data_IF_279468833996
#
_entry.id   IF_279468833996
#
_cell.length_a   1.000
_cell.length_b   1.000
_cell.length_c   1.000
_cell.angle_alpha   90.00
_cell.angle_beta   90.00
_cell.angle_gamma   90.00
#
_symmetry.space_group_name_H-M   'P 1'
#
loop_
_entity.id
_entity.type
_entity.pdbx_description
1 polymer ?
#
# COMPACT_ATOMS: atom_id res chain seq x y z
N UNK A 1 26.38 -76.28 -96.49
CA UNK A 1 26.02 -76.29 -97.89
C UNK A 1 25.79 -75.08 -98.43
N UNK A 2 26.44 -74.90 -98.97
CA UNK A 2 26.42 -73.36 -100.10
C UNK A 2 25.58 -73.86 -101.23
N UNK A 3 25.22 -72.80 -102.48
CA UNK A 3 25.01 -71.43 -102.40
C UNK A 3 23.79 -71.07 -103.29
N UNK A 4 23.66 -70.07 -104.15
CA UNK A 4 23.98 -69.12 -104.67
C UNK A 4 23.39 -67.70 -104.86
N UNK A 5 24.18 -66.66 -105.14
CA UNK A 5 24.07 -65.71 -105.87
C UNK A 5 23.40 -65.59 -107.40
N UNK A 6 22.71 -64.93 -107.77
CA UNK A 6 23.48 -63.58 -108.58
C UNK A 6 22.72 -62.58 -108.88
N UNK A 7 23.27 -61.54 -109.10
CA UNK A 7 23.50 -60.37 -109.96
C UNK A 7 22.04 -59.64 -110.86
N UNK A 8 21.90 -57.99 -110.51
CA UNK A 8 22.27 -56.99 -111.97
C UNK A 8 22.18 -55.86 -111.95
N UNK A 9 23.05 -55.11 -111.91
CA UNK A 9 22.90 -53.58 -112.35
C UNK A 9 22.04 -53.79 -113.71
N UNK A 10 22.01 -52.20 -114.25
CA UNK A 10 22.35 -50.87 -113.83
C UNK A 10 21.32 -49.79 -114.45
N UNK A 11 21.05 -48.60 -113.94
CA UNK A 11 20.95 -47.26 -114.52
C UNK A 11 20.87 -46.41 -114.31
N UNK A 12 21.58 -45.36 -114.86
CA UNK A 12 22.05 -44.30 -114.32
C UNK A 12 21.28 -42.35 -114.61
N UNK A 13 21.03 -42.34 -113.81
CA UNK A 13 19.95 -41.28 -113.90
C UNK A 13 20.62 -39.65 -113.51
N UNK A 14 20.65 -38.71 -114.11
CA UNK A 14 21.62 -37.48 -113.90
C UNK A 14 21.33 -36.60 -112.76
N UNK A 15 22.38 -36.49 -112.42
CA UNK A 15 22.47 -35.30 -110.59
C UNK A 15 22.31 -33.65 -111.42
N UNK A 16 20.91 -33.39 -110.60
CA UNK A 16 20.66 -31.59 -110.79
C UNK A 16 21.50 -31.33 -109.80
N UNK A 17 23.09 -30.71 -109.51
CA UNK A 17 23.52 -30.16 -108.20
C UNK A 17 22.51 -28.57 -108.76
N UNK A 18 21.33 -28.80 -107.18
CA UNK A 18 21.37 -27.01 -106.26
C UNK A 18 22.02 -26.77 -105.74
N UNK A 19 23.17 -25.76 -105.83
CA UNK A 19 23.61 -25.44 -104.91
C UNK A 19 22.73 -24.31 -103.72
N UNK A 20 22.47 -24.18 -102.84
CA UNK A 20 21.78 -23.51 -101.64
C UNK A 20 23.06 -22.96 -101.26
N UNK A 21 23.47 -21.65 -101.33
CA UNK A 21 23.51 -20.54 -100.39
C UNK A 21 23.79 -20.72 -99.02
N UNK A 22 23.37 -21.30 -98.05
CA UNK A 22 23.44 -21.61 -97.11
C UNK A 22 23.96 -20.88 -95.40
N UNK A 23 24.41 -19.71 -95.93
CA UNK A 23 25.33 -18.98 -94.68
C UNK A 23 24.78 -18.28 -94.15
N UNK A 24 23.98 -17.89 -94.81
CA UNK A 24 22.63 -16.99 -94.17
C UNK A 24 21.54 -17.46 -92.69
N UNK A 25 21.06 -18.47 -93.56
CA UNK A 25 20.05 -19.08 -92.77
C UNK A 25 20.73 -19.80 -91.29
N UNK A 26 21.95 -20.41 -91.53
CA UNK A 26 23.24 -20.95 -90.37
C UNK A 26 23.04 -19.98 -89.91
N UNK A 27 23.98 -18.53 -90.06
CA UNK A 27 24.28 -17.32 -89.28
C UNK A 27 23.39 -16.85 -87.86
N UNK A 28 21.76 -17.35 -88.86
CA UNK A 28 20.93 -16.43 -87.90
C UNK A 28 20.42 -17.95 -86.71
N UNK A 29 20.58 -19.09 -87.60
CA UNK A 29 20.00 -20.25 -86.42
C UNK A 29 20.81 -20.35 -85.27
N UNK A 30 22.05 -19.86 -85.46
CA UNK A 30 23.35 -19.76 -84.54
C UNK A 30 23.35 -18.71 -83.90
N UNK A 31 22.85 -17.90 -83.91
CA UNK A 31 22.42 -16.49 -83.63
C UNK A 31 21.25 -16.70 -82.35
N UNK A 32 20.08 -17.24 -83.18
CA UNK A 32 19.11 -17.24 -81.81
C UNK A 32 19.00 -18.63 -81.02
N UNK A 33 20.38 -19.42 -81.02
CA UNK A 33 20.75 -20.74 -79.98
C UNK A 33 21.57 -19.63 -79.00
N UNK A 34 22.51 -19.05 -79.78
CA UNK A 34 23.41 -18.23 -78.56
C UNK A 34 22.51 -17.26 -78.07
N UNK A 35 21.92 -16.41 -78.48
CA UNK A 35 20.75 -15.59 -77.29
C UNK A 35 19.49 -16.15 -77.10
N UNK A 36 19.06 -17.42 -77.30
CA UNK A 36 18.23 -18.25 -76.51
C UNK A 36 18.94 -18.65 -74.94
N UNK A 37 20.09 -19.91 -75.85
CA UNK A 37 20.92 -19.82 -74.89
C UNK A 37 21.83 -19.50 -73.48
N UNK A 38 22.07 -17.95 -74.07
CA UNK A 38 22.57 -16.76 -73.57
C UNK A 38 21.75 -16.16 -72.58
N UNK A 39 20.43 -15.91 -72.63
CA UNK A 39 19.45 -15.27 -72.35
C UNK A 39 19.03 -16.51 -71.04
N UNK A 40 18.65 -17.41 -71.61
CA UNK A 40 18.39 -18.29 -70.41
C UNK A 40 19.44 -18.97 -69.24
N UNK A 41 20.85 -19.38 -70.08
CA UNK A 41 21.82 -19.09 -68.99
C UNK A 41 21.90 -17.63 -67.90
N UNK A 42 21.59 -16.81 -68.54
CA UNK A 42 21.72 -15.00 -67.85
C UNK A 42 20.26 -15.29 -66.79
N UNK A 43 19.52 -15.57 -67.33
CA UNK A 43 18.16 -15.87 -66.38
C UNK A 43 18.53 -17.11 -65.40
N UNK A 44 18.64 -18.18 -66.01
CA UNK A 44 19.18 -19.20 -64.58
C UNK A 44 20.22 -19.14 -63.33
N UNK A 45 21.24 -17.99 -63.90
CA UNK A 45 21.53 -17.28 -62.66
C UNK A 45 21.35 -15.97 -61.64
N UNK A 46 20.34 -15.32 -62.46
CA UNK A 46 19.67 -13.80 -61.78
C UNK A 46 18.74 -14.28 -61.24
N UNK A 47 17.97 -15.38 -62.02
CA UNK A 47 16.28 -16.30 -60.88
C UNK A 47 16.67 -15.84 -59.41
N UNK A 48 16.20 -15.40 -58.59
CA UNK A 48 15.94 -15.87 -57.06
C UNK A 48 15.68 -16.79 -56.86
N UNK A 49 16.22 -17.67 -56.48
CA UNK A 49 15.89 -19.07 -55.71
C UNK A 49 15.64 -18.77 -54.17
N UNK A 50 14.44 -18.72 -54.01
CA UNK A 50 13.87 -18.41 -52.56
C UNK A 50 14.08 -19.94 -51.94
N UNK A 51 15.36 -20.26 -50.28
CA UNK A 51 15.38 -21.74 -49.96
C UNK A 51 14.30 -21.23 -49.01
N UNK A 52 13.10 -22.03 -48.67
CA UNK A 52 12.47 -22.04 -47.23
C UNK A 52 12.47 -23.23 -46.52
N UNK A 53 13.02 -22.99 -45.41
CA UNK A 53 13.08 -23.79 -44.23
C UNK A 53 11.99 -24.55 -43.67
N UNK A 54 11.44 -25.85 -44.07
CA UNK A 54 10.61 -26.29 -43.28
C UNK A 54 10.73 -26.85 -42.08
N UNK A 55 10.18 -26.89 -41.34
CA UNK A 55 10.33 -26.69 -39.39
C UNK A 55 9.11 -27.44 -39.05
N UNK A 56 9.14 -28.48 -38.43
CA UNK A 56 7.73 -28.67 -37.43
C UNK A 56 7.58 -27.53 -36.58
N UNK A 57 6.06 -26.66 -36.35
CA UNK A 57 6.16 -26.23 -34.99
C UNK A 57 4.93 -26.73 -33.80
N UNK A 58 4.91 -26.15 -33.28
CA UNK A 58 3.53 -26.34 -32.30
C UNK A 58 2.91 -25.07 -31.48
N UNK A 59 1.90 -24.63 -32.07
CA UNK A 59 1.02 -23.63 -31.37
C UNK A 59 1.20 -23.55 -30.27
N UNK A 60 1.56 -22.71 -29.50
CA UNK A 60 1.63 -21.84 -28.12
C UNK A 60 0.83 -21.10 -27.88
N UNK A 61 -0.48 -21.15 -27.05
CA UNK A 61 -0.77 -19.89 -26.88
C UNK A 61 -0.05 -18.71 -26.07
N UNK A 62 0.21 -17.78 -26.60
CA UNK A 62 1.67 -17.10 -25.92
C UNK A 62 0.71 -16.20 -24.76
N UNK A 63 -0.25 -15.84 -23.87
CA UNK A 63 -0.52 -15.64 -23.29
C UNK A 63 0.05 -16.75 -21.88
N UNK A 64 0.50 -16.06 -20.88
CA UNK A 64 1.23 -16.26 -19.60
C UNK A 64 -0.43 -16.56 -18.97
N UNK A 65 -0.97 -18.02 -18.72
CA UNK A 65 -2.06 -18.10 -17.89
C UNK A 65 -2.24 -17.87 -16.71
N UNK A 66 -3.08 -16.68 -16.21
CA UNK A 66 -3.42 -15.94 -15.09
C UNK A 66 -3.83 -16.49 -13.62
N UNK A 67 -3.36 -17.42 -13.18
CA UNK A 67 -3.45 -17.97 -12.30
C UNK A 67 -4.54 -16.77 -11.02
N UNK A 68 -5.96 -17.41 -10.84
CA UNK A 68 -6.79 -16.64 -10.33
C UNK A 68 -6.56 -16.98 -8.65
N UNK A 69 -5.93 -17.01 -7.96
CA UNK A 69 -5.58 -17.29 -6.22
C UNK A 69 -6.40 -16.17 -5.66
N UNK A 70 -7.46 -16.99 -4.03
CA UNK A 70 -7.77 -16.19 -2.93
C UNK A 70 -6.55 -15.83 -1.78
N UNK A 71 -6.72 -14.41 -1.93
CA UNK A 71 -5.89 -14.20 -1.02
C UNK A 71 -6.33 -13.90 0.58
N UNK A 72 -7.55 -14.79 0.63
CA UNK A 72 -7.91 -14.43 1.83
C UNK A 72 -8.92 -16.31 1.82
N UNK A 73 -8.75 -17.10 2.93
CA UNK A 73 -9.91 -18.44 2.75
C UNK A 73 -10.62 -18.05 3.01
N UNK A 74 -12.10 -19.16 2.62
CA UNK A 74 -13.38 -18.54 3.49
C UNK A 74 -14.32 -20.02 2.47
N UNK A 75 -15.63 -19.53 2.97
CA UNK A 75 -16.37 -20.07 1.54
C UNK A 75 -16.71 -19.76 1.13
N UNK A 76 -17.02 -20.20 -0.45
CA UNK A 76 -17.71 -19.55 -1.42
C UNK A 76 -19.29 -19.35 -1.62
N UNK A 77 -19.51 -17.98 -1.03
CA UNK A 77 -20.88 -17.47 -1.39
C UNK A 77 -21.43 -17.38 -2.69
N UNK A 78 -20.44 -16.72 -3.41
CA UNK A 78 -21.36 -17.17 -5.12
C UNK A 78 -19.89 -17.62 -5.72
N UNK A 79 -20.25 -18.19 -6.61
CA UNK A 79 -19.29 -18.24 -7.88
C UNK A 79 -20.31 -17.62 -9.37
N UNK A 80 -19.64 -16.80 -10.00
CA UNK A 80 -20.12 -15.98 -10.80
C UNK A 80 -19.89 -16.17 -12.18
N UNK A 81 -19.20 -17.12 -12.54
CA UNK A 81 -18.63 -17.82 -14.19
C UNK A 81 -18.26 -19.42 -13.82
N UNK A 82 -18.39 -19.65 -14.98
CA UNK A 82 -18.10 -21.11 -15.51
C UNK A 82 -17.34 -21.22 -16.53
N UNK A 83 -16.27 -22.61 -16.51
CA UNK A 83 -15.66 -23.15 -17.35
C UNK A 83 -16.03 -22.50 -18.90
N UNK A 84 -14.99 -22.04 -19.19
CA UNK A 84 -15.24 -21.41 -20.85
C UNK A 84 -15.58 -19.96 -21.14
N UNK A 85 -16.64 -19.04 -19.71
CA UNK A 85 -17.05 -18.02 -19.53
C UNK A 85 -15.44 -16.86 -20.49
N UNK A 86 -16.01 -16.31 -21.46
CA UNK A 86 -15.43 -14.64 -21.19
C UNK A 86 -15.55 -13.79 -20.24
N UNK A 87 -14.47 -13.27 -19.59
CA UNK A 87 -14.01 -12.36 -18.55
C UNK A 87 -13.48 -10.98 -18.87
N UNK A 88 -13.78 -9.89 -18.02
CA UNK A 88 -13.02 -8.69 -18.30
C UNK A 88 -12.19 -8.17 -16.76
N UNK A 89 -10.80 -7.81 -17.33
CA UNK A 89 -10.31 -7.28 -16.24
C UNK A 89 -11.28 -6.53 -14.84
N UNK A 90 -11.06 -6.85 -13.51
CA UNK A 90 -11.82 -6.43 -12.99
C UNK A 90 -13.37 -6.97 -11.97
N UNK A 91 -13.62 -7.77 -13.03
CA UNK A 91 -14.75 -8.31 -12.90
C UNK A 91 -14.85 -9.87 -11.49
N UNK A 92 -15.92 -9.39 -11.31
CA UNK A 92 -15.99 -10.93 -10.22
C UNK A 92 -15.94 -11.96 -10.13
N UNK A 93 -15.51 -12.73 -10.51
CA UNK A 93 -15.53 -14.34 -10.47
C UNK A 93 -15.93 -15.02 -9.75
N UNK A 94 -15.80 -14.83 -8.05
CA UNK A 94 -16.00 -16.07 -7.12
C UNK A 94 -16.11 -15.17 -5.83
N UNK A 95 -17.45 -15.06 -5.15
CA UNK A 95 -17.19 -14.47 -3.71
C UNK A 95 -17.47 -14.94 -2.52
N UNK A 96 -16.52 -14.63 -1.75
CA UNK A 96 -16.64 -15.52 -0.93
C UNK A 96 -17.18 -14.87 0.51
N UNK A 97 -17.98 -15.80 1.79
CA UNK A 97 -18.41 -15.27 2.33
C UNK A 97 -18.02 -14.06 3.45
N UNK A 98 -18.57 -12.96 3.60
CA UNK A 98 -17.51 -11.57 3.92
C UNK A 98 -18.18 -11.39 5.75
N UNK A 99 -19.24 -12.48 5.86
CA UNK A 99 -19.99 -12.02 7.23
C UNK A 99 -19.44 -12.25 8.36
N UNK A 100 -18.10 -13.12 8.90
CA UNK A 100 -16.79 -13.49 9.62
C UNK A 100 -16.11 -11.51 9.68
N UNK A 101 -15.41 -11.49 8.34
CA UNK A 101 -14.42 -10.27 8.36
C UNK A 101 -15.12 -9.03 8.78
N UNK A 102 -16.73 -8.59 7.96
CA UNK A 102 -17.42 -7.61 7.92
C UNK A 102 -17.98 -7.35 9.99
N UNK A 103 -18.16 -8.29 10.79
CA UNK A 103 -18.13 -8.42 11.70
C UNK A 103 -17.44 -7.92 12.72
N UNK A 104 -16.03 -8.73 12.15
CA UNK A 104 -14.88 -8.20 13.27
C UNK A 104 -14.54 -6.96 13.14
N UNK A 105 -14.38 -5.96 11.24
CA UNK A 105 -14.59 -4.79 11.17
C UNK A 105 -15.43 -4.16 11.93
N UNK A 106 -16.36 -4.32 12.47
CA UNK A 106 -17.42 -3.37 12.67
C UNK A 106 -17.31 -3.51 14.22
N UNK A 107 -16.77 -4.61 15.06
CA UNK A 107 -16.14 -4.80 16.25
C UNK A 107 -15.02 -4.00 16.65
N UNK A 108 -14.27 -3.88 15.72
CA UNK A 108 -12.46 -3.02 15.70
C UNK A 108 -13.34 -1.54 15.49
N UNK A 109 -13.93 -1.16 14.60
CA UNK A 109 -14.63 0.04 14.22
C UNK A 109 -14.95 0.97 15.58
N UNK A 110 -16.05 -0.31 16.36
CA UNK A 110 -16.42 0.27 17.17
C UNK A 110 -15.71 0.66 19.09
N UNK A 111 -14.54 0.19 18.48
CA UNK A 111 -13.55 0.16 19.69
C UNK A 111 -12.45 0.69 19.20
N UNK A 112 -12.47 1.57 18.27
CA UNK A 112 -11.35 2.82 17.76
C UNK A 112 -12.23 4.23 18.21
N UNK A 113 -13.96 4.07 17.69
CA UNK A 113 -14.60 5.21 18.05
C UNK A 113 -14.23 5.23 20.07
N UNK A 114 -14.52 4.76 20.50
CA UNK A 114 -14.15 4.72 21.78
C UNK A 114 -12.69 4.77 22.26
N UNK A 115 -11.96 4.51 21.67
CA UNK A 115 -10.57 5.08 22.09
C UNK A 115 -9.89 6.09 21.77
N UNK A 116 -10.63 6.63 20.16
CA UNK A 116 -10.39 8.18 19.58
C UNK A 116 -11.62 8.62 20.33
N UNK A 117 -12.12 8.57 20.93
CA UNK A 117 -13.00 9.85 21.65
C UNK A 117 -12.49 9.78 22.91
N UNK A 118 -11.69 9.04 23.84
CA UNK A 118 -11.21 9.07 24.91
C UNK A 118 -9.01 9.75 24.66
N UNK A 119 -9.09 9.07 23.69
CA UNK A 119 -7.73 10.26 23.57
C UNK A 119 -7.66 11.35 22.78
N UNK A 120 -9.10 11.72 22.49
CA UNK A 120 -9.41 13.49 22.20
C UNK A 120 -9.57 14.36 23.53
N UNK A 121 -10.15 13.28 24.25
CA UNK A 121 -10.08 13.95 25.21
C UNK A 121 -9.37 14.27 26.49
N UNK A 122 -8.26 13.09 26.67
CA UNK A 122 -6.75 13.62 27.24
C UNK A 122 -5.98 14.35 26.63
N UNK A 123 -6.64 14.42 25.52
CA UNK A 123 -5.53 15.70 24.48
C UNK A 123 -5.86 16.93 25.37
N UNK A 124 -7.31 17.24 25.20
CA UNK A 124 -7.75 18.21 25.33
C UNK A 124 -7.77 18.93 27.04
N UNK A 125 -7.81 17.92 27.74
CA UNK A 125 -7.11 18.09 29.46
C UNK A 125 -5.83 18.47 29.72
N UNK A 126 -4.86 17.80 28.62
CA UNK A 126 -3.37 18.03 28.70
C UNK A 126 -3.12 19.11 28.52
N UNK A 127 -4.01 19.70 27.06
CA UNK A 127 -3.53 20.78 26.55
C UNK A 127 -4.79 22.49 27.15
N UNK A 128 -5.14 22.02 28.61
CA UNK A 128 -6.20 22.92 28.86
C UNK A 128 -7.45 23.58 28.32
N UNK A 129 -7.79 22.89 27.06
CA UNK A 129 -9.02 23.43 26.06
C UNK A 129 -10.19 23.45 27.38
N UNK A 130 -10.94 24.29 26.91
CA UNK A 130 -12.46 24.54 27.47
C UNK A 130 -13.61 23.56 27.08
N UNK A 131 -13.26 23.16 25.61
CA UNK A 131 -13.63 21.83 24.90
C UNK A 131 -12.90 21.02 24.31
N UNK A 132 -13.68 20.23 23.81
CA UNK A 132 -13.56 18.54 22.93
C UNK A 132 -13.26 18.93 21.49
N UNK A 133 -12.54 19.51 20.25
CA UNK A 133 -12.44 19.55 19.07
C UNK A 133 -12.26 17.82 18.80
N UNK A 134 -13.42 16.99 18.18
CA UNK A 134 -13.00 15.84 18.02
C UNK A 134 -12.40 15.35 16.29
N UNK A 135 -11.59 14.73 16.25
CA UNK A 135 -11.26 14.72 14.54
C UNK A 135 -12.28 14.66 13.85
N UNK A 136 -11.72 14.66 12.33
CA UNK A 136 -12.95 14.52 11.25
C UNK A 136 -13.30 13.27 11.53
N UNK A 137 -11.78 12.52 10.94
CA UNK A 137 -12.49 10.87 10.78
C UNK A 137 -13.76 10.25 12.07
N UNK A 138 -13.87 10.90 13.00
CA UNK A 138 -14.75 10.43 14.25
C UNK A 138 -15.97 11.26 14.29
N UNK A 139 -15.64 12.36 14.04
CA UNK A 139 -16.95 13.70 13.49
C UNK A 139 -17.65 13.29 12.56
N UNK A 140 -17.06 12.76 11.32
CA UNK A 140 -17.71 12.17 10.34
C UNK A 140 -18.84 10.79 10.20
N UNK A 141 -18.56 10.42 11.41
CA UNK A 141 -18.68 8.85 12.12
C UNK A 141 -20.18 9.10 12.88
N UNK A 142 -20.84 10.39 12.84
CA UNK A 142 -21.92 11.01 13.81
C UNK A 142 -23.34 9.74 13.38
N UNK A 143 -23.21 9.05 11.71
CA UNK A 143 -24.72 8.62 11.56
C UNK A 143 -24.24 7.20 12.38
N UNK A 144 -23.19 6.77 13.20
CA UNK A 144 -22.99 5.47 13.93
C UNK A 144 -22.94 6.01 14.90
N UNK A 145 -24.29 4.98 15.49
CA UNK A 145 -24.63 5.59 17.03
C UNK A 145 -23.57 5.44 18.31
N UNK A 146 -22.73 4.28 17.76
CA UNK A 146 -21.62 4.31 18.81
C UNK A 146 -20.41 5.53 19.03
N UNK A 147 -20.53 6.10 17.86
CA UNK A 147 -19.24 7.21 17.43
C UNK A 147 -20.06 7.67 18.55
N UNK A 148 -21.16 8.21 18.10
CA UNK A 148 -22.24 9.31 18.81
C UNK A 148 -22.18 9.24 20.16
N UNK A 149 -22.52 7.93 20.62
CA UNK A 149 -22.76 7.75 22.13
C UNK A 149 -20.80 8.13 22.68
N UNK A 150 -20.06 7.59 22.19
CA UNK A 150 -18.75 7.36 22.54
C UNK A 150 -18.12 9.20 22.98
N UNK A 151 -18.68 9.93 21.91
CA UNK A 151 -18.36 11.52 21.66
C UNK A 151 -19.27 11.80 22.92
N UNK A 152 -20.47 11.51 22.55
CA UNK A 152 -21.11 12.17 24.09
C UNK A 152 -21.02 11.88 25.19
N UNK A 153 -20.48 10.63 25.49
CA UNK A 153 -20.07 10.45 26.73
C UNK A 153 -18.57 10.78 27.29
N UNK A 154 -17.81 11.14 26.19
CA UNK A 154 -16.16 12.01 26.95
C UNK A 154 -16.22 13.26 26.87
N UNK A 155 -17.70 13.96 26.23
CA UNK A 155 -17.85 15.32 26.53
C UNK A 155 -18.43 15.82 27.76
N UNK A 156 -19.27 14.84 28.24
CA UNK A 156 -20.07 15.07 29.78
C UNK A 156 -18.38 14.44 30.89
N UNK A 157 -17.72 13.60 30.38
CA UNK A 157 -16.76 13.29 31.37
C UNK A 157 -15.36 14.20 31.87
N UNK A 158 -15.89 15.08 30.73
CA UNK A 158 -14.66 16.50 30.67
C UNK A 158 -14.66 17.48 31.13
N UNK A 159 -16.01 17.61 30.96
CA UNK A 159 -16.81 18.62 31.87
C UNK A 159 -16.83 18.61 33.20
N UNK A 160 -17.34 17.16 33.49
CA UNK A 160 -17.34 16.88 34.92
C UNK A 160 -15.66 16.64 35.62
N UNK A 161 -15.03 16.43 35.32
CA UNK A 161 -13.61 16.25 35.45
C UNK A 161 -12.80 17.78 35.77
N UNK A 162 -13.22 18.31 34.65
CA UNK A 162 -13.08 19.78 34.63
C UNK A 162 -13.51 20.58 35.74
N UNK A 163 -14.68 20.49 36.12
CA UNK A 163 -15.34 21.11 37.00
C UNK A 163 -15.35 20.98 38.23
N UNK A 164 -14.69 19.37 38.67
CA UNK A 164 -14.02 18.89 39.93
C UNK A 164 -12.75 19.07 40.18
N UNK A 165 -11.77 19.11 39.44
CA UNK A 165 -10.30 19.77 39.63
C UNK A 165 -10.49 21.22 40.00
N UNK A 166 -11.08 22.47 38.73
CA UNK A 166 -11.72 23.69 39.27
C UNK A 166 -12.14 23.98 40.94
N UNK A 167 -13.52 23.08 41.03
CA UNK A 167 -13.88 23.07 42.36
C UNK A 167 -12.85 22.88 43.69
N UNK A 168 -11.85 21.91 43.65
CA UNK A 168 -10.91 21.58 44.53
C UNK A 168 -10.08 22.59 44.40
N UNK A 169 -9.49 23.10 43.36
CA UNK A 169 -8.30 24.56 43.18
C UNK A 169 -8.91 25.82 43.93
N UNK A 170 -10.03 25.78 43.56
CA UNK A 170 -10.95 26.78 44.14
C UNK A 170 -11.07 27.33 45.33
N UNK A 171 -11.01 25.49 46.10
CA UNK A 171 -11.49 25.51 47.73
C UNK A 171 -9.47 26.09 48.53
N UNK A 172 -8.64 25.15 47.87
CA UNK A 172 -7.20 25.36 48.70
C UNK A 172 -7.24 27.09 47.95
N UNK A 173 -7.84 27.81 47.35
CA UNK A 173 -7.14 28.64 46.73
C UNK A 173 -7.80 29.83 48.18
N UNK A 174 -9.29 29.45 48.45
CA UNK A 174 -9.95 30.10 49.40
C UNK A 174 -9.20 30.16 50.75
N UNK A 175 -8.59 29.18 50.65
CA UNK A 175 -8.08 28.55 51.95
C UNK A 175 -6.60 29.72 52.31
N UNK A 176 -6.05 29.96 50.95
CA UNK A 176 -5.09 30.86 50.84
C UNK A 176 -5.50 32.06 51.76
N UNK A 177 -6.31 32.69 50.71
CA UNK A 177 -6.83 33.50 51.10
C UNK A 177 -7.76 34.05 52.48
N UNK A 178 -8.23 33.50 53.32
CA UNK A 178 -8.28 33.03 54.70
C UNK A 178 -6.62 33.61 55.62
N UNK A 179 -6.07 32.50 55.42
CA UNK A 179 -4.62 32.78 56.08
C UNK A 179 -4.08 33.98 55.59
N UNK A 180 -3.88 34.18 54.61
CA UNK A 180 -3.26 36.02 53.57
C UNK A 180 -4.59 36.78 54.77
N UNK A 181 -5.33 36.45 54.82
CA UNK A 181 -6.53 37.83 55.81
C UNK A 181 -6.20 37.74 57.15
N UNK A 182 -5.71 36.28 57.81
CA UNK A 182 -5.40 36.21 59.36
C UNK A 182 -3.89 36.74 59.37
N UNK A 183 -3.01 36.52 58.55
CA UNK A 183 -1.59 37.15 58.29
C UNK A 183 -1.28 38.48 58.23
N UNK A 184 -2.30 39.71 57.55
CA UNK A 184 -2.35 41.02 57.72
C UNK A 184 -3.19 41.20 58.95
N UNK A 185 -4.08 40.53 59.89
CA UNK A 185 -4.77 40.74 61.21
C UNK A 185 -3.32 40.81 62.50
N UNK A 186 -2.72 39.61 61.94
CA UNK A 186 -1.44 39.88 63.15
C UNK A 186 -0.31 40.83 62.84
N UNK A 187 -0.02 41.17 61.53
CA UNK A 187 0.96 41.98 61.32
C UNK A 187 0.38 43.38 61.14
N UNK A 188 -0.73 43.21 61.57
CA UNK A 188 -1.65 45.19 62.21
C UNK A 188 -1.38 45.20 63.60
N UNK A 189 -1.58 44.09 64.26
CA UNK A 189 -1.45 43.85 65.69
C UNK A 189 -0.07 44.02 66.35
N UNK A 190 0.76 43.55 65.52
CA UNK A 190 2.24 43.77 65.82
C UNK A 190 3.01 45.47 65.34
N UNK A 191 2.37 45.48 64.13
CA UNK A 191 2.80 47.29 64.06
C UNK A 191 2.43 47.98 65.44
N UNK A 192 0.92 47.69 65.87
CA UNK A 192 0.12 48.49 66.73
C UNK A 192 1.08 48.60 67.63
N UNK A 193 1.29 47.36 68.01
CA UNK A 193 2.29 47.02 69.26
C UNK A 193 3.31 47.65 69.16
N UNK A 194 4.24 48.02 68.60
CA UNK A 194 5.78 48.33 67.76
C UNK A 194 5.71 50.24 67.96
N UNK A 195 4.24 50.48 68.16
CA UNK A 195 4.02 51.62 67.86
C UNK A 195 4.22 52.25 69.55
N UNK A 196 3.08 51.31 70.37
CA UNK A 196 3.24 50.96 71.35
C UNK A 196 4.48 51.10 72.57
N UNK A 197 5.28 50.51 72.20
CA UNK A 197 6.68 50.05 72.70
C UNK A 197 7.78 51.36 71.97
N UNK A 198 7.41 51.87 70.98
CA UNK A 198 7.64 53.58 70.85
C UNK A 198 7.94 54.07 72.00
N UNK A 199 6.19 54.61 72.19
CA UNK A 199 5.79 55.47 72.68
C UNK A 199 6.25 55.38 74.38
N UNK A 200 6.10 54.26 75.11
CA UNK A 200 6.73 53.52 76.18
C UNK A 200 8.03 53.85 76.57
N UNK A 201 9.09 53.40 75.55
CA UNK A 201 10.35 53.84 76.19
C UNK A 201 10.64 55.21 75.62
N UNK A 202 10.06 56.10 75.14
CA UNK A 202 10.60 57.25 74.91
C UNK A 202 10.18 57.84 76.62
N UNK A 203 8.83 57.38 76.88
CA UNK A 203 8.22 57.71 78.23
C UNK A 203 9.32 57.14 79.24
N UNK A 204 9.71 56.02 79.48
CA UNK A 204 10.91 55.71 80.59
C UNK A 204 11.97 55.80 80.75
N UNK A 205 12.36 57.05 79.19
CA UNK A 205 13.31 57.59 79.25
C UNK A 205 14.00 58.93 79.58
N UNK A 206 12.32 59.24 79.79
CA UNK A 206 12.05 60.58 80.11
C UNK A 206 12.15 60.60 81.77
N UNK A 207 11.28 59.34 82.30
CA UNK A 207 11.29 59.16 83.54
C UNK A 207 12.25 58.72 84.45
N UNK A 208 13.61 58.22 83.52
CA UNK A 208 14.56 57.58 84.14
C UNK A 208 15.83 58.65 84.06
N UNK A 209 15.97 59.97 83.48
CA UNK A 209 16.08 60.93 84.37
C UNK A 209 15.63 61.41 86.13
N UNK A 210 14.63 62.02 85.88
CA UNK A 210 13.78 62.22 86.99
C UNK A 210 13.92 60.93 88.28
N UNK A 211 13.94 59.97 87.80
CA UNK A 211 14.27 58.40 89.24
C UNK A 211 15.61 59.13 89.66
N UNK A 212 16.55 59.34 88.49
CA UNK A 212 18.47 59.63 89.08
C UNK A 212 18.45 61.03 90.10
N UNK A 213 17.40 61.99 89.65
CA UNK A 213 17.59 63.20 90.63
C UNK A 213 16.59 63.01 91.99
N UNK A 214 16.00 61.70 92.03
CA UNK A 214 15.12 61.20 93.27
C UNK A 214 13.62 62.00 93.07
N UNK A 215 12.97 62.74 91.96
CA UNK A 215 12.13 63.11 91.91
C UNK A 215 10.72 62.40 91.53
N UNK A 216 11.18 60.97 90.92
CA UNK A 216 10.48 60.41 90.90
C UNK A 216 10.33 58.86 91.19
N UNK A 217 9.25 57.55 91.88
CA UNK A 217 9.66 56.50 92.63
C UNK A 217 10.29 55.26 91.36
N UNK A 218 10.80 54.94 91.85
CA UNK A 218 11.84 53.63 91.53
C UNK A 218 10.47 52.36 90.66
N UNK A 219 10.24 52.35 91.44
CA UNK A 219 8.94 51.21 91.62
C UNK A 219 7.81 51.23 90.53
N UNK A 220 7.83 52.71 90.42
CA UNK A 220 6.92 52.96 88.90
C UNK A 220 8.13 52.99 87.61
N UNK A 221 8.94 53.17 87.45
CA UNK A 221 9.73 53.21 86.49
C UNK A 221 9.66 51.37 85.96
N UNK A 222 9.99 50.35 87.04
CA UNK A 222 10.37 49.34 87.13
C UNK A 222 8.93 48.39 86.21
N UNK A 223 7.56 49.15 87.06
CA UNK A 223 6.45 48.61 86.47
C UNK A 223 6.06 49.10 85.43
N UNK A 224 6.86 50.17 84.07
CA UNK A 224 6.56 50.34 83.27
C UNK A 224 7.90 49.26 82.66
N UNK A 225 8.99 49.39 83.24
CA UNK A 225 9.95 48.41 82.29
C UNK A 225 9.47 46.99 82.26
N UNK A 226 8.44 46.50 83.15
CA UNK A 226 8.21 45.19 83.46
C UNK A 226 7.04 45.29 81.96
N UNK A 227 6.24 46.17 81.84
CA UNK A 227 4.99 46.57 80.76
C UNK A 227 5.76 46.54 79.09
N UNK A 228 6.38 47.22 79.21
CA UNK A 228 8.13 47.00 78.28
C UNK A 228 7.88 45.91 77.96
N UNK A 229 8.43 44.75 78.63
CA UNK A 229 9.14 43.70 78.56
C UNK A 229 7.96 42.62 78.34
N UNK A 230 6.88 42.95 78.38
CA UNK A 230 5.55 42.27 78.31
C UNK A 230 5.41 42.68 76.97
N UNK A 231 4.94 43.74 76.09
CA UNK A 231 5.15 44.34 75.03
C UNK A 231 5.66 43.51 73.90
N UNK A 232 7.20 43.57 73.95
CA UNK A 232 8.47 42.98 73.68
C UNK A 232 8.12 41.57 73.15
N UNK A 233 7.47 40.71 74.34
CA UNK A 233 7.17 39.31 74.29
C UNK A 233 6.21 39.31 73.80
N UNK A 234 5.02 39.86 73.67
CA UNK A 234 3.83 40.01 72.58
C UNK A 234 4.11 39.95 71.29
N UNK A 235 5.17 41.22 70.91
CA UNK A 235 5.67 41.39 69.48
C UNK A 235 6.23 39.97 68.95
N UNK A 236 7.10 39.21 69.85
CA UNK A 236 7.92 38.21 69.66
C UNK A 236 6.95 37.11 69.11
N UNK A 237 5.64 36.89 69.93
CA UNK A 237 4.86 35.64 69.74
C UNK A 237 4.27 36.46 68.69
N UNK A 238 3.54 37.45 68.00
CA UNK A 238 3.15 37.98 66.89
C UNK A 238 4.19 37.54 65.74
N UNK A 239 5.41 37.51 65.66
CA UNK A 239 6.25 37.32 64.80
C UNK A 239 6.20 35.74 64.65
N UNK A 240 5.97 34.74 65.59
CA UNK A 240 6.08 33.35 65.67
C UNK A 240 4.87 33.06 64.78
N UNK A 241 3.52 33.63 65.37
CA UNK A 241 2.36 33.74 65.11
C UNK A 241 2.62 33.74 63.30
N UNK A 242 2.47 35.22 62.87
CA UNK A 242 3.01 35.19 61.66
C UNK A 242 3.48 34.26 60.27
N UNK A 243 4.99 33.62 61.27
CA UNK A 243 6.10 32.65 60.36
C UNK A 243 4.90 31.36 60.48
N UNK A 244 4.38 30.46 61.25
CA UNK A 244 3.49 29.53 61.17
C UNK A 244 2.46 29.76 60.26
N UNK A 245 1.69 30.97 59.70
CA UNK A 245 1.09 31.29 58.71
C UNK A 245 0.88 31.30 57.42
N UNK A 246 2.63 32.12 57.39
CA UNK A 246 3.53 31.95 56.00
C UNK A 246 3.64 30.55 55.83
N UNK A 247 4.19 29.71 56.54
CA UNK A 247 4.64 28.83 56.14
C UNK A 247 3.16 27.37 55.88
N UNK A 248 2.10 27.78 56.43
CA UNK A 248 0.60 26.79 56.07
C UNK A 248 -0.10 27.43 54.67
N UNK A 249 0.53 28.96 54.53
CA UNK A 249 0.17 29.34 53.03
C UNK A 249 1.26 28.55 52.09
N UNK A 250 2.15 28.64 52.63
CA UNK A 250 3.51 27.90 51.53
C UNK A 250 2.64 26.38 51.33
N UNK A 251 2.38 25.50 52.69
CA UNK A 251 1.93 24.30 52.02
C UNK A 251 1.05 23.99 51.57
N UNK A 252 -0.32 25.37 51.48
CA UNK A 252 -1.73 25.28 50.66
C UNK A 252 -1.09 25.63 49.66
N UNK A 253 -0.14 26.25 49.32
CA UNK A 253 -0.25 26.58 47.28
C UNK A 253 1.10 25.39 47.03
N UNK A 254 1.89 24.84 47.73
CA UNK A 254 2.58 23.35 47.37
C UNK A 254 1.45 22.10 47.36
N UNK A 255 1.04 22.17 47.72
CA UNK A 255 -0.20 21.02 47.91
C UNK A 255 -1.18 21.57 46.17
N UNK A 256 -1.62 22.93 46.11
CA UNK A 256 -2.73 22.75 44.80
C UNK A 256 -1.39 23.09 43.64
N UNK A 257 -0.28 22.77 43.36
CA UNK A 257 0.66 22.55 42.92
C UNK A 257 1.17 21.46 42.55
N UNK A 258 0.99 20.50 43.40
CA UNK A 258 0.86 18.72 43.36
C UNK A 258 -0.44 18.40 42.95
N UNK A 259 -1.39 18.73 43.49
CA UNK A 259 -2.86 18.41 42.30
C UNK A 259 -2.96 18.84 40.93
N UNK A 260 -2.19 19.61 40.65
CA UNK A 260 -1.93 20.08 39.51
C UNK A 260 -1.01 18.99 38.23
N UNK A 261 -0.03 18.86 39.36
CA UNK A 261 0.69 17.72 38.74
C UNK A 261 0.43 16.40 38.73
N UNK A 262 -0.35 16.33 39.77
CA UNK A 262 -0.63 14.55 39.41
C UNK A 262 -2.12 14.90 38.43
N UNK A 263 -3.01 15.64 38.43
CA UNK A 263 -3.89 15.40 36.99
C UNK A 263 -3.20 15.16 35.99
N UNK A 264 -2.08 16.10 35.59
CA UNK A 264 -0.79 16.39 34.20
C UNK A 264 -0.74 14.69 34.20
N UNK A 265 0.17 14.37 35.38
CA UNK A 265 0.69 12.52 35.41
C UNK A 265 -0.19 11.44 35.01
N UNK A 266 -2.03 11.90 35.60
CA UNK A 266 -3.04 10.79 35.25
C UNK A 266 -3.20 10.96 34.15
N UNK A 267 -3.53 12.20 33.69
CA UNK A 267 -3.87 12.64 31.62
C UNK A 267 -2.65 11.97 30.89
N UNK A 268 -1.85 11.95 31.20
CA UNK A 268 -0.76 11.58 30.22
C UNK A 268 -0.21 10.29 29.97
N UNK A 269 -0.41 9.43 31.36
CA UNK A 269 -0.33 7.96 31.49
C UNK A 269 -1.27 7.16 30.55
N UNK A 270 -2.57 7.95 31.18
CA UNK A 270 -3.51 7.68 30.31
C UNK A 270 -3.56 7.61 28.78
N UNK A 271 -3.23 8.85 28.62
CA UNK A 271 -3.26 9.15 27.09
C UNK A 271 -2.11 8.29 26.21
N UNK A 272 -1.12 7.77 26.85
CA UNK A 272 0.36 6.80 26.38
C UNK A 272 -0.39 5.62 26.34
N UNK A 273 -1.35 5.16 26.95
CA UNK A 273 -1.62 3.44 26.67
C UNK A 273 -3.36 3.84 25.61
N UNK A 274 -3.92 4.90 25.60
CA UNK A 274 -4.82 4.79 24.70
C UNK A 274 -4.29 5.36 23.37
N UNK A 275 -2.86 6.26 23.06
CA UNK A 275 -2.54 6.56 21.72
C UNK A 275 -1.88 5.12 21.19
N UNK A 276 -1.74 4.39 21.69
CA UNK A 276 -1.12 2.92 21.25
C UNK A 276 -2.00 1.76 21.23
N UNK A 277 -3.15 2.02 21.75
CA UNK A 277 -4.88 1.07 21.67
C UNK A 277 -4.93 1.93 20.67
N UNK A 278 -5.21 2.87 20.19
CA UNK A 278 -6.22 3.26 18.67
C UNK A 278 -5.18 3.18 17.87
N UNK A 279 -3.92 3.51 17.59
CA UNK A 279 -3.11 3.26 16.83
C UNK A 279 -3.17 1.27 16.77
N UNK A 280 -3.01 0.78 17.62
CA UNK A 280 -3.13 -0.98 17.33
C UNK A 280 -4.82 -1.37 16.22
N UNK A 281 -5.86 -0.40 17.10
CA UNK A 281 -7.09 -0.99 16.23
C UNK A 281 -6.59 -0.11 14.99
N UNK A 282 -6.60 0.69 14.60
CA UNK A 282 -6.79 1.45 13.45
C UNK A 282 -5.73 0.40 12.76
N UNK A 283 -4.86 0.08 13.12
CA UNK A 283 -4.14 -0.67 11.90
C UNK A 283 -5.17 -1.97 12.02
N UNK A 284 -5.25 -2.62 13.38
CA UNK A 284 -6.79 -3.94 12.83
C UNK A 284 -7.26 -3.65 11.77
N UNK A 285 -7.91 -2.41 11.99
CA UNK A 285 -9.41 -1.80 10.62
C UNK A 285 -8.88 -2.07 9.39
N UNK A 286 -7.85 -1.30 9.28
CA UNK A 286 -6.76 -1.54 7.72
C UNK A 286 -6.91 -2.80 7.09
N UNK A 287 -6.39 -3.66 8.35
CA UNK A 287 -5.98 -4.96 7.99
C UNK A 287 -6.87 -6.13 7.89
N UNK A 288 -8.24 -5.78 8.23
CA UNK A 288 -9.90 -6.06 8.10
C UNK A 288 -10.49 -5.67 7.19
N UNK A 289 -9.84 -4.76 6.69
CA UNK A 289 -10.63 -3.88 5.06
C UNK A 289 -9.74 -4.40 4.16
N UNK A 290 -8.58 -4.66 4.23
CA UNK A 290 -7.93 -5.33 3.23
C UNK A 290 -8.58 -6.35 3.14
N UNK A 291 -8.80 -7.70 4.21
CA UNK A 291 -9.15 -9.27 4.01
C UNK A 291 -10.61 -9.02 3.20
N UNK A 292 -11.59 -7.92 3.37
CA UNK A 292 -12.58 -8.02 3.24
C UNK A 292 -13.23 -7.58 1.55
N UNK A 293 -11.84 -6.44 1.55
CA UNK A 293 -11.50 -6.20 -0.02
C UNK A 293 -11.06 -7.67 -1.02
N UNK A 294 -10.75 -8.51 -0.31
CA UNK A 294 -10.37 -9.92 -0.72
C UNK A 294 -11.17 -10.83 -0.83
N UNK A 295 -11.99 -10.44 0.08
CA UNK A 295 -13.04 -11.87 -0.54
C UNK A 295 -13.69 -11.77 -1.34
N UNK A 296 -13.87 -10.61 -2.75
CA UNK A 296 -14.23 -10.47 -3.89
C UNK A 296 -13.17 -10.58 -4.83
N UNK A 297 -13.43 -11.78 -5.23
CA UNK A 297 -12.04 -12.44 -6.04
C UNK A 297 -12.65 -11.80 -7.68
N UNK A 298 -11.58 -11.34 -8.31
CA UNK A 298 -11.80 -10.49 -9.74
C UNK A 298 -10.70 -10.97 -10.53
N UNK A 299 -10.75 -11.13 -12.12
CA UNK A 299 -10.15 -11.36 -13.22
C UNK A 299 -9.23 -10.26 -13.07
N UNK A 300 -7.52 -10.68 -13.03
CA UNK A 300 -6.68 -10.27 -13.10
C UNK A 300 -6.13 -9.48 -15.01
N UNK A 301 -6.93 -9.90 -15.57
CA UNK A 301 -7.05 -9.36 -16.97
C UNK A 301 -8.44 -9.97 -17.97
N UNK A 302 -8.57 -9.28 -19.27
CA UNK A 302 -9.51 -9.60 -20.10
C UNK A 302 -9.20 -10.46 -20.63
N UNK A 303 -9.82 -12.04 -20.80
CA UNK A 303 -9.93 -13.17 -21.20
C UNK A 303 -10.59 -14.37 -20.78
N UNK A 304 -10.56 -15.62 -20.98
CA UNK A 304 -11.26 -16.78 -21.08
C UNK A 304 -10.87 -17.73 -19.67
N UNK A 305 -12.24 -18.03 -19.04
CA UNK A 305 -11.64 -18.44 -17.60
C UNK A 305 -11.44 -20.27 -18.31
N UNK A 306 -10.46 -20.87 -17.49
CA UNK A 306 -9.88 -22.47 -17.98
C UNK A 306 -9.52 -22.84 -16.64
N UNK A 307 -10.10 -24.28 -16.09
CA UNK A 307 -9.43 -25.05 -15.35
C UNK A 307 -10.17 -24.67 -14.10
N UNK A 308 -11.51 -24.55 -14.05
CA UNK A 308 -12.06 -24.11 -12.75
C UNK A 308 -11.98 -24.86 -12.19
N UNK A 309 -11.44 -25.19 -10.29
CA UNK A 309 -11.04 -26.00 -9.81
C UNK A 309 -12.05 -26.37 -8.49
N UNK A 310 -13.22 -25.23 -8.98
CA UNK A 310 -14.03 -25.00 -7.62
C UNK A 310 -15.67 -24.99 -8.41
N UNK A 311 -16.42 -25.91 -8.13
CA UNK A 311 -17.74 -25.88 -8.96
C UNK A 311 -18.77 -25.75 -7.98
N UNK A 312 -18.96 -25.95 -6.66
CA UNK A 312 -19.83 -26.05 -5.87
C UNK A 312 -20.30 -24.35 -4.85
N UNK A 313 -21.16 -24.02 -4.46
CA UNK A 313 -21.68 -22.66 -3.97
C UNK A 313 -21.64 -23.43 -2.47
N UNK A 314 -20.73 -22.82 -1.70
CA UNK A 314 -20.48 -23.44 0.35
C UNK A 314 -19.56 -24.29 0.01
N UNK A 315 -18.50 -24.49 -0.74
CA UNK A 315 -17.33 -24.97 -0.73
C UNK A 315 -15.88 -24.40 0.03
N UNK A 316 -15.41 -24.77 0.87
CA UNK A 316 -14.38 -23.83 1.26
C UNK A 316 -12.83 -24.02 0.40
N UNK A 317 -12.37 -22.89 0.15
CA UNK A 317 -11.16 -22.43 -0.52
C UNK A 317 -9.98 -22.34 0.37
N UNK A 318 -8.72 -22.05 0.13
CA UNK A 318 -7.50 -21.83 0.86
C UNK A 318 -7.18 -21.09 0.36
N UNK A 319 -5.98 -20.08 1.73
CA UNK A 319 -5.48 -19.02 0.67
C UNK A 319 -4.11 -19.69 -0.28
N UNK A 320 -3.81 -18.83 -1.27
CA UNK A 320 -2.97 -19.24 -2.22
C UNK A 320 -3.21 -20.44 -3.09
N UNK A 321 -4.41 -21.18 -3.12
CA UNK A 321 -4.93 -22.61 -4.03
C UNK A 321 -5.58 -21.86 -5.34
N UNK A 322 -5.22 -22.16 -5.93
CA UNK A 322 -5.40 -21.73 -7.46
C UNK A 322 -7.03 -22.27 -7.84
N UNK A 323 -7.88 -21.17 -8.21
CA UNK A 323 -9.23 -20.91 -8.32
C UNK A 323 -9.59 -21.25 -9.70
N UNK A 324 -8.75 -20.84 -10.76
CA UNK A 324 -9.01 -21.01 -12.09
C UNK A 324 -7.74 -20.51 -12.63
N UNK A 325 -7.62 -20.05 -13.99
CA UNK A 325 -6.36 -19.59 -15.04
C UNK A 325 -7.65 -18.87 -15.95
N UNK A 326 -6.89 -17.68 -15.93
CA UNK A 326 -7.10 -16.56 -17.39
C UNK A 326 -6.58 -16.72 -18.29
N UNK A 327 -6.80 -16.90 -19.36
CA UNK A 327 -6.06 -17.21 -20.67
C UNK A 327 -6.63 -15.41 -21.10
N UNK A 328 -5.63 -15.32 -21.16
CA UNK A 328 -6.11 -13.96 -22.20
C UNK A 328 -6.39 -13.75 -23.48
N UNK A 329 -7.17 -12.99 -23.99
CA UNK A 329 -7.89 -13.17 -25.55
C UNK A 329 -7.14 -12.27 -26.42
N UNK A 330 -6.40 -11.72 -25.98
CA UNK A 330 -5.67 -10.55 -27.54
C UNK A 330 -4.62 -10.72 -27.41
N UNK A 331 -4.08 -11.62 -26.91
CA UNK A 331 -2.56 -12.29 -27.19
C UNK A 331 -2.39 -12.99 -28.79
N UNK A 332 -1.49 -12.10 -29.36
CA UNK A 332 -0.99 -12.84 -30.91
C UNK A 332 -0.50 -14.19 -30.55
N UNK A 333 -1.09 -15.51 -31.65
CA UNK A 333 -0.78 -17.17 -31.44
C UNK A 333 0.62 -17.15 -31.66
N UNK A 334 1.19 -17.57 -30.70
CA UNK A 334 3.13 -18.16 -31.08
C UNK A 334 2.95 -19.21 -31.24
N UNK A 335 4.25 -20.10 -31.88
CA UNK A 335 4.42 -20.96 -32.67
C UNK A 335 5.43 -21.57 -32.09
N UNK A 336 5.89 -22.37 -31.35
CA UNK A 336 7.54 -23.15 -31.08
C UNK A 336 7.50 -24.05 -32.25
N UNK A 337 8.45 -23.37 -32.49
CA UNK A 337 9.15 -24.22 -34.47
C UNK A 337 10.94 -24.80 -33.98
N UNK A 338 10.64 -26.10 -34.14
CA UNK A 338 12.02 -26.71 -34.36
C UNK A 338 12.99 -26.91 -34.79
N UNK A 339 13.59 -25.89 -35.31
CA UNK A 339 14.65 -26.15 -36.70
C UNK A 339 15.86 -26.84 -36.01
N UNK A 340 15.76 -27.82 -37.21
CA UNK A 340 17.07 -28.98 -36.97
C UNK A 340 18.85 -27.88 -37.23
N UNK A 341 19.72 -28.38 -36.23
CA UNK A 341 20.98 -27.73 -35.86
C UNK A 341 21.64 -27.38 -37.48
N UNK A 342 21.33 -28.09 -38.35
CA UNK A 342 22.82 -28.14 -39.84
C UNK A 342 21.34 -26.44 -40.65
N UNK A 343 20.00 -26.35 -40.43
CA UNK A 343 19.94 -24.90 -40.95
C UNK A 343 19.29 -23.92 -40.12
N UNK A 344 19.86 -23.62 -38.72
CA UNK A 344 19.76 -22.19 -38.23
C UNK A 344 20.93 -21.39 -38.64
N UNK A 345 21.63 -21.26 -39.57
CA UNK A 345 22.16 -20.09 -40.28
C UNK A 345 21.24 -19.49 -41.20
N UNK A 346 20.40 -20.25 -41.27
CA UNK A 346 19.52 -19.28 -42.44
C UNK A 346 18.12 -19.03 -41.83
N UNK A 347 18.02 -19.29 -40.37
CA UNK A 347 17.29 -18.54 -39.54
C UNK A 347 17.48 -17.24 -38.80
N UNK A 348 16.75 -16.39 -38.55
CA UNK A 348 17.24 -15.13 -37.83
C UNK A 348 15.69 -14.42 -37.61
N UNK A 349 16.05 -13.76 -36.22
CA UNK A 349 14.55 -12.67 -35.59
C UNK A 349 14.51 -11.44 -36.56
N UNK A 350 13.26 -11.80 -37.03
CA UNK A 350 13.00 -10.87 -37.83
C UNK A 350 12.18 -11.60 -39.31
N UNK A 351 12.43 -12.47 -39.61
CA UNK A 351 12.14 -13.24 -40.72
C UNK A 351 11.05 -13.47 -40.69
N UNK A 352 10.44 -13.04 -42.30
CA UNK A 352 8.61 -13.66 -42.60
C UNK A 352 8.93 -15.13 -42.62
N UNK A 353 7.85 -15.48 -42.31
CA UNK A 353 7.68 -17.33 -42.26
C UNK A 353 5.80 -16.99 -42.61
N UNK A 354 5.79 -17.61 -43.55
CA UNK A 354 4.59 -18.84 -43.74
C UNK A 354 4.23 -20.32 -42.91
N UNK A 355 3.01 -20.03 -42.33
CA UNK A 355 2.61 -20.92 -40.91
C UNK A 355 1.71 -21.28 -42.32
N UNK A 356 1.93 -23.13 -41.83
CA UNK A 356 0.62 -24.28 -42.75
C UNK A 356 -0.10 -24.80 -41.31
N UNK A 357 -0.75 -24.65 -41.48
CA UNK A 357 -1.65 -25.37 -40.38
C UNK A 357 -1.98 -26.79 -40.87
N UNK A 358 -1.98 -28.01 -40.69
CA UNK A 358 -1.84 -29.05 -41.43
C UNK A 358 -3.51 -29.68 -41.03
N UNK A 359 -3.59 -29.42 -39.66
CA UNK A 359 -5.60 -29.70 -39.59
C UNK A 359 -6.54 -29.27 -40.06
N UNK A 360 -6.05 -27.85 -41.03
CA UNK A 360 -7.24 -27.27 -41.67
C UNK A 360 -7.02 -27.77 -43.39
N UNK A 361 -8.26 -27.77 -44.29
CA UNK A 361 -8.28 -28.17 -45.90
C UNK A 361 -7.57 -27.17 -46.39
N UNK A 362 -6.39 -27.58 -46.86
CA UNK A 362 -5.23 -26.75 -47.74
C UNK A 362 -6.05 -26.35 -48.74
N UNK A 363 -7.74 -26.22 -49.73
CA UNK A 363 -7.87 -25.94 -50.71
C UNK A 363 -8.40 -24.47 -49.78
N UNK A 364 -8.79 -24.46 -48.65
CA UNK A 364 -9.71 -23.00 -48.36
C UNK A 364 -8.36 -22.07 -47.17
N UNK A 365 -7.77 -22.95 -46.31
CA UNK A 365 -7.22 -21.79 -45.39
C UNK A 365 -5.93 -21.37 -46.37
N UNK A 366 -5.07 -20.34 -46.94
CA UNK A 366 -4.43 -19.57 -47.25
C UNK A 366 -3.12 -19.62 -45.84
N UNK A 367 -1.34 -19.83 -46.51
CA UNK A 367 -1.16 -19.55 -45.93
C UNK A 367 -1.12 -18.39 -44.89
N UNK A 368 -0.38 -18.39 -43.80
CA UNK A 368 -0.59 -17.55 -42.43
C UNK A 368 0.78 -17.19 -42.50
N UNK A 369 0.35 -15.24 -42.52
CA UNK A 369 2.08 -15.13 -42.30
C UNK A 369 2.08 -14.86 -41.26
N UNK A 370 3.60 -15.33 -40.98
CA UNK A 370 4.50 -15.15 -39.27
C UNK A 370 5.67 -14.20 -39.23
N UNK A 371 6.03 -13.80 -38.04
CA UNK A 371 7.39 -13.26 -37.90
C UNK A 371 8.11 -14.18 -36.80
N UNK A 372 9.45 -14.41 -37.42
CA UNK A 372 10.70 -14.93 -36.15
C UNK A 372 10.53 -14.04 -35.17
N UNK A 373 9.92 -14.08 -33.93
CA UNK A 373 10.65 -12.83 -32.85
C UNK A 373 11.67 -13.41 -32.35
N UNK A 374 12.08 -14.45 -31.79
CA UNK A 374 13.32 -14.78 -31.42
C UNK A 374 13.82 -16.22 -31.49
N UNK A 375 14.90 -16.63 -31.35
CA UNK A 375 15.53 -17.81 -31.93
C UNK A 375 16.59 -18.20 -30.98
N UNK A 376 16.63 -19.60 -30.43
CA UNK A 376 17.25 -19.81 -29.09
C UNK A 376 18.70 -19.75 -29.26
N UNK A 377 19.49 -19.71 -28.14
CA UNK A 377 20.91 -19.50 -28.47
C UNK A 377 21.60 -20.93 -27.86
N UNK A 378 20.83 -21.87 -27.27
CA UNK A 378 21.01 -22.97 -27.34
C UNK A 378 20.34 -24.16 -28.03
N UNK A 379 21.00 -25.36 -28.30
CA UNK A 379 20.84 -26.65 -28.59
C UNK A 379 19.65 -27.08 -27.34
N UNK A 380 18.62 -27.18 -27.68
CA UNK A 380 17.15 -28.07 -27.02
C UNK A 380 17.60 -29.53 -27.34
N UNK A 381 17.22 -30.29 -26.55
CA UNK A 381 16.87 -31.70 -26.86
C UNK A 381 15.64 -32.15 -26.61
N UNK A 382 14.81 -33.14 -26.98
CA UNK A 382 13.51 -33.30 -26.99
C UNK A 382 13.45 -34.66 -26.20
N UNK A 383 12.84 -34.40 -24.74
CA UNK A 383 12.91 -35.69 -23.72
C UNK A 383 12.90 -36.97 -24.24
N UNK A 384 11.52 -36.97 -25.58
CA UNK A 384 10.67 -38.46 -25.95
C UNK A 384 12.22 -39.01 -27.01
N UNK A 385 12.59 -38.16 -27.89
CA UNK A 385 13.15 -38.61 -29.44
C UNK A 385 14.72 -38.28 -29.13
N UNK A 386 15.23 -37.66 -28.38
CA UNK A 386 16.98 -37.47 -28.33
C UNK A 386 17.30 -36.24 -29.27
N UNK A 387 16.63 -35.57 -30.05
CA UNK A 387 16.18 -34.79 -31.66
C UNK A 387 16.86 -33.24 -30.85
N UNK A 388 17.82 -33.35 -31.51
CA UNK A 388 18.64 -31.80 -30.81
C UNK A 388 17.85 -30.70 -32.07
N UNK A 389 17.25 -29.24 -31.64
CA UNK A 389 16.67 -28.22 -32.18
C UNK A 389 17.04 -27.12 -31.87
N UNK A 390 16.90 -26.49 -32.49
CA UNK A 390 16.78 -24.71 -31.91
C UNK A 390 15.47 -24.53 -31.99
N UNK A 391 15.33 -23.79 -30.94
CA UNK A 391 13.77 -23.74 -30.75
C UNK A 391 13.29 -21.85 -31.33
N UNK A 392 12.87 -21.86 -32.11
CA UNK A 392 12.45 -20.48 -32.97
C UNK A 392 10.89 -20.14 -32.44
N UNK A 393 10.90 -18.63 -32.14
CA UNK A 393 9.66 -18.31 -31.36
C UNK A 393 8.95 -17.54 -32.83
N UNK A 394 7.80 -17.37 -33.04
CA UNK A 394 6.88 -17.26 -34.14
C UNK A 394 5.77 -16.41 -33.95
N UNK A 395 5.51 -15.18 -34.35
CA UNK A 395 4.58 -14.66 -33.79
C UNK A 395 3.73 -14.83 -35.30
N UNK A 396 1.90 -14.58 -35.53
CA UNK A 396 1.47 -14.41 -36.12
C UNK A 396 0.97 -13.20 -36.20
N UNK A 397 1.30 -12.55 -37.76
CA UNK A 397 1.03 -11.19 -37.84
C UNK A 397 -0.70 -10.84 -37.83
N UNK A 398 -1.25 -9.42 -37.75
CA UNK A 398 -2.52 -9.25 -37.60
C UNK A 398 -3.04 -9.29 -38.54
N UNK A 399 -2.45 -9.47 -40.26
CA UNK A 399 -2.94 -10.35 -40.86
C UNK A 399 -3.12 -11.72 -41.17
N UNK A 400 -2.48 -12.29 -40.82
CA UNK A 400 -2.53 -13.71 -40.52
C UNK A 400 -3.62 -13.90 -39.45
N UNK A 401 -3.49 -13.24 -38.25
CA UNK A 401 -4.98 -13.76 -37.41
C UNK A 401 -6.28 -13.35 -38.36
N UNK A 402 -6.05 -12.22 -38.64
CA UNK A 402 -7.72 -12.11 -40.31
C UNK A 402 -8.08 -13.03 -40.73
N UNK A 403 -7.16 -13.76 -41.33
CA UNK A 403 -6.92 -15.00 -42.25
C UNK A 403 -8.11 -15.94 -41.54
N UNK A 404 -7.66 -16.28 -40.19
CA UNK A 404 -7.36 -17.34 -39.03
C UNK A 404 -9.05 -16.87 -38.70
N UNK A 405 -9.24 -16.03 -38.36
CA UNK A 405 -10.97 -15.75 -37.97
C UNK A 405 -12.25 -15.73 -39.10
N UNK A 406 -11.23 -15.85 -40.32
CA UNK A 406 -12.52 -16.08 -41.88
C UNK A 406 -12.58 -17.66 -41.64
#
# INVERSE_FOLDING_TARGET
>A
MRPPSPDSSPAAGTAAHIELSDSHVRRWGWMLVVVGFGGFMAWATLAPLDSGVAAPGTVVVSGNRKAVQPLVGGKIAELAVRDGDAVRAGQILVRLDDTQARSQLDVARGQWFTASAVETRLVAERLGHTQIEFPAALANAHADPRASAAMALQRELFATRNRALASELAILEESILGLEAQLRGVEASSRARRTQVGLLRDEIARQRELVDEGFYPRNRLSEQERGLAALNAAIAEDAGNSGRIRQQIAETRSRMVARENQQRQEVESQLTEVQRDAGALLSRIEALEFDLRNTEIASPADGLVVGLAVHTVGGVVGVGNPLMEIVPADEPLKIDAQIPPHLIDHVRAGLEVDILFPAFNRATTPNVAGRVLQVSADVLVEPQQGIQYFKAVIEVTAEGMHKLRQ
#
